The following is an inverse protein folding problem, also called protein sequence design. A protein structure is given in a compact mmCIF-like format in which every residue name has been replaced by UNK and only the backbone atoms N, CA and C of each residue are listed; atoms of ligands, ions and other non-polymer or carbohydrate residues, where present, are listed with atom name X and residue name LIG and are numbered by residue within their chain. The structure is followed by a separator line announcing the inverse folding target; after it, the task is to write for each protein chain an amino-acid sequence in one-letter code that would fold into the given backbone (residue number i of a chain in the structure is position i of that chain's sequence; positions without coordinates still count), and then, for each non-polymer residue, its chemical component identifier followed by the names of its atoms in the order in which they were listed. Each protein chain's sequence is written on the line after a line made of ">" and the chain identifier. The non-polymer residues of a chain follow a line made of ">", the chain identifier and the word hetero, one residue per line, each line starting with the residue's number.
data_IF_692332130849
#
_entry.id   IF_692332130849
#
_cell.length_a   1.000
_cell.length_b   1.000
_cell.length_c   1.000
_cell.angle_alpha   90.00
_cell.angle_beta   90.00
_cell.angle_gamma   90.00
#
_symmetry.space_group_name_H-M   'P 1'
#
loop_
_entity.id
_entity.type
_entity.pdbx_description
1 polymer ?
#
# COMPACT_ATOMS: atom_id res chain seq x y z
N UNK A 1 -7.78 -11.64 25.89
CA UNK A 1 -7.85 -11.57 24.53
C UNK A 1 -8.80 -12.51 23.84
N UNK A 2 -9.98 -11.72 23.40
CA UNK A 2 -10.73 -12.26 22.56
C UNK A 2 -10.02 -13.33 21.20
N UNK A 3 -10.28 -14.14 20.73
CA UNK A 3 -9.86 -15.13 19.24
C UNK A 3 -11.11 -14.99 18.85
N UNK A 4 -11.17 -14.44 17.01
CA UNK A 4 -11.93 -14.89 16.41
C UNK A 4 -11.48 -15.25 15.04
N UNK A 5 -11.87 -16.32 14.85
CA UNK A 5 -11.08 -17.19 13.50
C UNK A 5 -12.64 -17.07 12.20
N UNK A 6 -12.27 -16.39 11.07
CA UNK A 6 -13.15 -16.37 10.09
C UNK A 6 -12.17 -16.77 8.41
N UNK A 7 -13.20 -17.30 7.81
CA UNK A 7 -12.64 -17.87 6.46
C UNK A 7 -13.90 -17.46 6.00
N UNK A 8 -14.18 -16.71 4.86
CA UNK A 8 -15.46 -16.31 4.28
C UNK A 8 -15.63 -17.31 3.05
N UNK A 9 -16.72 -17.76 2.45
CA UNK A 9 -17.04 -18.32 1.53
C UNK A 9 -17.24 -17.03 0.26
N UNK A 10 -17.19 -17.73 -1.18
CA UNK A 10 -17.32 -17.21 -2.12
C UNK A 10 -18.61 -15.94 -2.09
N UNK A 11 -19.14 -15.98 -1.86
CA UNK A 11 -20.87 -15.74 -1.61
C UNK A 11 -20.72 -14.37 -0.18
N UNK A 12 -19.71 -14.84 0.38
CA UNK A 12 -19.38 -13.53 1.84
C UNK A 12 -18.61 -12.74 1.40
N UNK A 13 -17.76 -12.62 0.18
CA UNK A 13 -16.91 -11.79 -0.40
C UNK A 13 -17.64 -10.34 -0.44
N UNK A 14 -17.11 -9.12 0.14
CA UNK A 14 -16.87 -7.74 0.11
C UNK A 14 -16.36 -7.62 -1.69
N UNK A 15 -16.84 -6.88 -2.03
CA UNK A 15 -15.84 -6.01 -3.52
C UNK A 15 -16.13 -4.78 -3.82
N UNK A 16 -16.98 -3.93 -2.69
CA UNK A 16 -16.87 -2.44 -2.12
C UNK A 16 -16.00 -2.83 -1.11
N UNK A 17 -15.25 -0.87 -0.67
CA UNK A 17 -15.78 -0.59 0.68
C UNK A 17 -16.64 0.61 0.50
N UNK A 18 -17.41 0.30 1.85
CA UNK A 18 -18.57 1.16 2.07
C UNK A 18 -19.87 0.62 1.22
N UNK A 19 -20.84 0.68 1.72
CA UNK A 19 -22.56 0.09 0.85
C UNK A 19 -22.63 -1.09 1.44
N UNK A 20 -21.60 -2.02 2.20
CA UNK A 20 -22.15 -3.70 2.58
C UNK A 20 -22.24 -3.56 4.41
N UNK A 21 -23.11 -4.49 4.71
CA UNK A 21 -23.08 -4.97 6.05
C UNK A 21 -22.04 -5.24 6.37
N UNK A 22 -22.02 -5.01 8.04
CA UNK A 22 -21.14 -5.93 8.63
C UNK A 22 -21.26 -7.66 8.63
N UNK A 23 -20.07 -8.39 8.27
CA UNK A 23 -20.06 -9.62 8.75
C UNK A 23 -20.21 -10.18 9.88
N UNK A 24 -19.21 -9.81 10.27
CA UNK A 24 -18.98 -10.20 12.05
C UNK A 24 -18.64 -8.34 13.25
N UNK A 25 -19.01 -8.64 14.06
CA UNK A 25 -18.58 -7.58 15.14
C UNK A 25 -17.46 -8.04 15.67
N UNK A 26 -16.46 -7.47 16.23
CA UNK A 26 -15.12 -7.31 16.70
C UNK A 26 -15.09 -6.47 17.99
N UNK A 27 -13.99 -6.49 19.11
CA UNK A 27 -13.99 -5.95 20.30
C UNK A 27 -13.03 -4.92 19.99
N UNK A 28 -12.37 -3.73 20.42
CA UNK A 28 -11.12 -3.43 20.71
C UNK A 28 -10.25 -4.52 20.84
N UNK A 29 -8.97 -4.86 21.03
CA UNK A 29 -7.98 -5.45 21.97
C UNK A 29 -8.58 -7.09 21.30
N UNK A 30 -9.35 -7.26 20.34
CA UNK A 30 -9.22 -8.55 19.70
C UNK A 30 -8.45 -9.58 18.85
N UNK A 31 -7.93 -10.77 18.75
CA UNK A 31 -7.04 -10.94 17.43
C UNK A 31 -8.41 -11.79 16.91
N UNK A 32 -7.62 -11.58 15.38
CA UNK A 32 -8.82 -12.26 14.32
C UNK A 32 -7.30 -12.97 13.72
N UNK A 33 -8.32 -14.28 13.06
CA UNK A 33 -7.39 -14.87 12.07
C UNK A 33 -8.51 -15.52 11.05
N UNK A 34 -8.19 -15.14 9.76
CA UNK A 34 -8.30 -14.85 8.96
C UNK A 34 -7.64 -15.06 7.62
N UNK A 35 -8.47 -15.78 6.67
CA UNK A 35 -8.23 -15.82 5.30
C UNK A 35 -8.47 -15.35 4.25
N UNK A 36 -7.77 -14.52 3.31
CA UNK A 36 -8.18 -14.19 2.17
C UNK A 36 -7.69 -15.06 0.90
N UNK A 37 -8.40 -14.82 -0.67
CA UNK A 37 -8.61 -14.93 -1.00
C UNK A 37 -7.27 -14.21 -2.27
N UNK A 38 -6.59 -14.38 -3.29
CA UNK A 38 -6.01 -14.03 -4.07
C UNK A 38 -6.93 -12.70 -4.90
N UNK A 39 -5.94 -11.86 -5.72
CA UNK A 39 -6.93 -10.94 -6.42
C UNK A 39 -8.31 -11.50 -7.59
N UNK A 40 -8.17 -12.28 -7.95
CA UNK A 40 -8.82 -13.25 -8.91
C UNK A 40 -9.93 -14.11 -8.32
N UNK A 41 -9.52 -14.03 -7.14
CA UNK A 41 -10.64 -14.93 -6.29
C UNK A 41 -10.36 -16.77 -6.33
N UNK A 42 -8.65 -16.92 -6.84
CA UNK A 42 -8.58 -18.32 -7.18
C UNK A 42 -8.88 -18.96 -8.42
N UNK A 43 -9.07 -18.23 -9.39
CA UNK A 43 -9.57 -18.64 -11.01
C UNK A 43 -8.36 -18.55 -11.83
N UNK A 44 -7.45 -17.76 -11.75
CA UNK A 44 -5.96 -17.83 -12.78
C UNK A 44 -5.22 -19.49 -11.46
N UNK A 45 -4.95 -20.01 -12.21
CA UNK A 45 -4.26 -20.86 -11.66
C UNK A 45 -2.99 -21.83 -12.48
N UNK A 46 -2.91 -21.67 -13.82
CA UNK A 46 -1.93 -22.13 -14.90
C UNK A 46 -1.61 -20.89 -16.52
N UNK A 47 -0.21 -21.39 -16.53
CA UNK A 47 0.08 -20.55 -17.36
C UNK A 47 -0.66 -19.92 -19.06
N UNK A 48 -1.46 -21.35 -19.71
CA UNK A 48 -3.06 -20.87 -20.12
C UNK A 48 -3.65 -20.12 -19.76
N UNK A 49 -4.01 -20.11 -18.92
CA UNK A 49 -5.08 -19.14 -18.49
C UNK A 49 -5.01 -17.57 -18.88
N UNK A 50 -6.52 -17.34 -18.96
CA UNK A 50 -6.20 -15.39 -19.61
C UNK A 50 -7.00 -14.81 -18.70
N UNK A 51 -6.66 -13.59 -17.69
CA UNK A 51 -7.66 -13.09 -17.31
C UNK A 51 -9.01 -12.36 -17.93
N UNK A 52 -8.72 -11.97 -18.74
CA UNK A 52 -9.68 -11.59 -20.07
C UNK A 52 -10.74 -12.51 -20.24
N UNK A 53 -10.86 -13.60 -19.88
CA UNK A 53 -11.73 -14.83 -19.97
C UNK A 53 -11.93 -15.17 -18.94
N UNK A 54 -11.16 -15.15 -18.04
CA UNK A 54 -11.66 -16.25 -16.84
C UNK A 54 -12.04 -14.78 -15.33
N UNK A 55 -12.01 -14.14 -15.60
CA UNK A 55 -11.86 -12.77 -14.56
C UNK A 55 -13.00 -11.51 -14.74
N UNK A 56 -13.81 -11.71 -14.28
CA UNK A 56 -14.80 -10.42 -14.54
C UNK A 56 -14.04 -9.14 -13.45
N UNK A 57 -13.89 -7.90 -13.93
CA UNK A 57 -13.27 -6.99 -13.58
C UNK A 57 -14.47 -6.29 -12.12
N UNK A 58 -15.34 -6.49 -12.33
CA UNK A 58 -16.36 -6.41 -11.12
C UNK A 58 -15.96 -7.14 -9.78
N UNK A 59 -15.71 -8.03 -10.10
CA UNK A 59 -15.44 -9.07 -8.90
C UNK A 59 -13.66 -9.68 -8.84
N UNK A 60 -13.12 -8.58 -8.93
CA UNK A 60 -11.43 -8.52 -8.24
C UNK A 60 -11.31 -8.12 -6.56
N UNK A 61 -10.14 -8.86 -6.43
CA UNK A 61 -9.65 -8.14 -4.82
C UNK A 61 -10.85 -7.99 -4.07
N UNK A 62 -10.91 -9.79 -3.61
CA UNK A 62 -12.34 -10.30 -3.22
C UNK A 62 -11.73 -9.82 -1.36
N UNK A 63 -12.97 -9.21 -0.60
CA UNK A 63 -12.57 -8.36 0.67
C UNK A 63 -13.01 -9.62 1.61
N UNK A 64 -12.24 -10.20 2.81
CA UNK A 64 -12.59 -10.83 3.94
C UNK A 64 -13.08 -9.53 4.91
N UNK A 65 -14.60 -9.30 5.28
CA UNK A 65 -14.71 -8.10 6.02
C UNK A 65 -16.61 -7.66 4.94
N UNK A 66 -16.73 -6.37 5.78
CA UNK A 66 -16.43 -5.68 6.31
C UNK A 66 -16.77 -5.97 8.13
N UNK A 67 -15.85 -5.64 9.38
CA UNK A 67 -15.97 -5.95 10.64
C UNK A 67 -16.06 -4.81 11.12
N UNK A 68 -17.66 -5.01 11.77
CA UNK A 68 -18.12 -4.24 12.66
C UNK A 68 -16.73 -3.48 14.17
N UNK A 69 -16.57 -2.90 14.52
CA UNK A 69 -15.59 -2.42 15.47
C UNK A 69 -16.48 -1.88 16.63
N UNK A 70 -16.63 -2.39 17.60
CA UNK A 70 -17.48 -1.42 18.62
C UNK A 70 -16.86 -0.81 19.08
N UNK A 71 -17.83 0.18 19.10
CA UNK A 71 -17.60 1.88 20.09
C UNK A 71 -16.43 2.41 19.04
N UNK A 72 -16.58 2.04 17.82
CA UNK A 72 -15.61 2.93 17.19
C UNK A 72 -16.63 3.82 16.25
N UNK A 73 -16.45 5.43 16.20
CA UNK A 73 -17.05 6.71 16.68
C UNK A 73 -16.43 7.55 14.98
N UNK A 74 -16.89 8.31 14.47
CA UNK A 74 -16.26 9.29 13.16
C UNK A 74 -14.99 10.12 13.65
N UNK A 75 -13.89 9.99 13.33
CA UNK A 75 -12.66 10.80 14.43
C UNK A 75 -12.05 10.07 15.17
N UNK A 76 -12.53 8.56 15.34
CA UNK A 76 -11.65 7.80 15.78
C UNK A 76 -9.96 7.21 14.93
N UNK A 77 -9.39 6.64 15.69
CA UNK A 77 -8.34 5.81 14.79
C UNK A 77 -8.23 4.33 14.99
N UNK A 78 -9.07 3.88 13.95
CA UNK A 78 -8.33 2.31 14.27
C UNK A 78 -7.14 1.42 13.93
N UNK A 79 -6.26 0.95 14.53
CA UNK A 79 -5.31 0.10 14.93
C UNK A 79 -5.38 -1.13 14.37
N UNK A 80 -5.07 -1.70 13.62
CA UNK A 80 -4.65 -2.90 12.56
C UNK A 80 -3.39 -3.36 12.71
N UNK A 81 -2.69 -4.36 13.41
CA UNK A 81 -1.66 -4.54 14.07
C UNK A 81 -1.54 -6.01 12.96
N UNK A 82 -0.72 -6.26 11.90
CA UNK A 82 -0.32 -7.85 11.42
C UNK A 82 0.55 -8.60 12.11
N UNK A 83 0.30 -9.38 12.83
CA UNK A 83 1.18 -10.53 13.62
C UNK A 83 1.57 -11.56 12.26
N UNK A 84 1.01 -11.70 11.91
CA UNK A 84 1.44 -12.20 10.50
C UNK A 84 0.79 -12.35 9.69
N UNK A 85 1.47 -12.88 8.43
CA UNK A 85 1.00 -12.88 6.63
C UNK A 85 1.72 -13.19 6.42
N UNK A 86 1.08 -14.53 5.66
CA UNK A 86 1.53 -15.51 4.99
C UNK A 86 0.85 -16.35 4.16
N UNK A 87 1.76 -17.10 3.19
CA UNK A 87 0.75 -17.62 1.75
C UNK A 87 -0.05 -18.89 2.60
N UNK A 88 -1.12 -19.16 2.19
CA UNK A 88 -2.03 -20.21 2.26
C UNK A 88 -2.11 -21.79 1.34
N UNK A 89 -1.56 -20.88 0.37
CA UNK A 89 -1.24 -21.71 -1.04
C UNK A 89 0.09 -22.29 -1.18
N UNK A 90 0.74 -22.69 -1.73
CA UNK A 90 1.69 -23.45 -2.16
C UNK A 90 2.14 -22.93 -3.71
N UNK A 91 1.06 -21.94 -4.53
CA UNK A 91 1.30 -21.51 -5.80
C UNK A 91 0.45 -19.74 -5.39
N UNK A 92 1.11 -18.95 -6.32
CA UNK A 92 0.73 -17.65 -6.83
C UNK A 92 0.55 -17.03 -8.76
N UNK A 93 0.18 -15.93 -8.42
CA UNK A 93 0.12 -15.58 -9.88
C UNK A 93 0.38 -14.60 -10.46
N UNK A 94 0.99 -13.60 -11.48
CA UNK A 94 0.92 -12.78 -12.00
C UNK A 94 0.61 -13.20 -13.11
N UNK A 95 0.05 -11.73 -13.91
CA UNK A 95 -0.34 -11.50 -15.04
C UNK A 95 -0.29 -10.17 -16.09
N UNK A 96 -0.46 -9.85 -17.31
CA UNK A 96 -0.72 -9.51 -17.84
C UNK A 96 -1.64 -9.05 -18.31
N UNK A 97 -2.81 -8.01 -17.74
CA UNK A 97 -4.10 -7.91 -18.29
C UNK A 97 -4.20 -6.81 -19.50
N UNK A 98 -5.19 -6.95 -20.64
CA UNK A 98 -4.76 -6.20 -21.35
C UNK A 98 -5.77 -4.67 -20.75
N UNK A 99 -4.82 -3.79 -21.42
CA UNK A 99 -5.24 -2.22 -20.91
C UNK A 99 -5.25 -1.59 -19.67
N UNK A 100 -4.44 -2.43 -18.54
CA UNK A 100 -3.93 -2.38 -17.75
C UNK A 100 -2.62 -2.75 -16.76
N UNK A 101 -2.39 -1.79 -16.54
CA UNK A 101 -0.63 -2.05 -15.98
C UNK A 101 0.47 -0.54 -16.11
N UNK A 102 1.16 -0.11 -15.69
CA UNK A 102 1.99 1.13 -15.73
C UNK A 102 2.52 1.44 -17.10
N UNK A 103 3.10 0.68 -18.13
CA UNK A 103 3.64 0.68 -19.09
C UNK A 103 3.05 0.47 -20.46
N UNK A 104 1.87 0.50 -20.23
CA UNK A 104 0.47 -0.12 -21.63
C UNK A 104 -0.51 1.17 -20.80
N UNK A 105 -1.65 1.10 -22.33
CA UNK A 105 -2.38 2.25 -22.82
C UNK A 105 -3.19 1.51 -21.56
N UNK A 106 -4.38 2.36 -20.73
CA UNK A 106 -5.23 2.36 -20.06
C UNK A 106 -6.77 3.06 -20.54
N UNK A 107 -7.57 2.35 -19.80
CA UNK A 107 -8.77 3.26 -19.89
C UNK A 107 -8.93 4.86 -19.39
N UNK A 108 -8.06 4.97 -18.59
CA UNK A 108 -7.81 6.19 -17.68
C UNK A 108 -6.32 7.25 -18.43
N UNK A 109 -5.27 6.26 -19.02
CA UNK A 109 -3.94 6.46 -19.56
C UNK A 109 -4.29 6.12 -21.17
N UNK A 110 -5.51 6.87 -22.08
CA UNK A 110 -6.03 6.34 -22.98
C UNK A 110 -4.49 6.32 -24.18
N UNK A 111 -4.34 5.38 -25.08
CA UNK A 111 -3.65 5.23 -25.72
C UNK A 111 -4.17 4.53 -27.37
N UNK A 112 -4.13 4.82 -28.65
CA UNK A 112 -4.42 4.33 -29.85
C UNK A 112 -3.40 2.78 -29.94
N UNK A 113 -2.77 2.73 -29.16
CA UNK A 113 -1.54 1.70 -29.54
C UNK A 113 -2.28 0.12 -28.80
N UNK A 114 -1.53 -0.89 -29.56
CA UNK A 114 -2.19 -2.10 -29.23
C UNK A 114 -2.16 -2.80 -27.60
N UNK A 115 -2.76 -3.17 -26.95
CA UNK A 115 -2.61 -3.89 -25.41
C UNK A 115 -1.02 -4.48 -25.72
N UNK A 116 0.20 -4.87 -24.56
CA UNK A 116 0.31 -5.64 -24.34
C UNK A 116 -0.37 -7.11 -24.34
N UNK A 117 0.36 -8.29 -24.44
CA UNK A 117 0.37 -9.55 -24.78
C UNK A 117 -0.48 -9.96 -23.55
N UNK A 118 -1.38 -10.90 -23.40
CA UNK A 118 -2.30 -11.12 -22.49
C UNK A 118 -1.08 -13.03 -21.81
N UNK A 119 -0.39 -12.91 -20.90
CA UNK A 119 0.23 -13.79 -20.46
C UNK A 119 -0.13 -13.77 -19.01
N UNK A 120 0.24 -15.60 -18.45
CA UNK A 120 0.26 -15.46 -16.89
C UNK A 120 1.20 -16.09 -16.53
N UNK A 121 1.84 -16.25 -15.40
CA UNK A 121 3.09 -16.57 -14.93
C UNK A 121 2.81 -17.27 -13.33
N UNK A 122 3.08 -18.45 -12.95
CA UNK A 122 2.56 -19.22 -12.02
C UNK A 122 3.80 -19.20 -11.40
N UNK A 123 3.97 -18.64 -9.73
CA UNK A 123 5.11 -19.36 -9.16
C UNK A 123 4.57 -20.03 -8.11
N UNK A 124 5.87 -21.01 -8.00
CA UNK A 124 5.71 -22.11 -6.78
C UNK A 124 5.99 -21.24 -5.65
N UNK A 125 5.07 -21.32 -4.57
CA UNK A 125 5.57 -20.99 -3.48
C UNK A 125 5.97 -22.00 -2.01
N UNK A 126 7.15 -22.42 -2.07
CA UNK A 126 7.68 -22.80 -0.78
C UNK A 126 7.47 -22.07 0.54
N UNK A 127 6.95 -22.31 1.25
CA UNK A 127 7.03 -21.67 2.79
C UNK A 127 7.90 -22.27 3.49
N UNK A 128 8.24 -22.98 3.65
CA UNK A 128 9.57 -23.41 4.13
C UNK A 128 10.70 -23.17 3.52
N UNK A 129 11.25 -22.85 2.27
CA UNK A 129 12.21 -21.89 1.85
C UNK A 129 12.06 -20.39 1.97
N UNK A 130 10.94 -20.43 2.38
CA UNK A 130 10.13 -19.16 2.49
C UNK A 130 10.80 -17.94 0.73
N UNK A 131 10.66 -18.84 -0.29
CA UNK A 131 10.77 -18.30 -1.59
C UNK A 131 9.13 -18.53 -2.47
N UNK A 132 9.39 -17.66 -3.46
CA UNK A 132 8.24 -17.80 -4.74
C UNK A 132 9.18 -17.56 -5.70
N UNK A 133 9.31 -18.68 -6.36
CA UNK A 133 9.94 -19.07 -7.75
C UNK A 133 9.49 -18.37 -9.13
N UNK A 134 10.07 -17.70 -9.23
CA UNK A 134 10.05 -16.82 -10.78
C UNK A 134 10.72 -17.93 -11.84
N UNK A 135 9.26 -18.63 -12.53
CA UNK A 135 9.78 -19.12 -13.81
C UNK A 135 9.36 -19.00 -15.33
N UNK A 136 10.36 -18.31 -16.23
CA UNK A 136 10.71 -18.08 -17.30
C UNK A 136 9.39 -18.83 -18.03
N UNK A 137 8.14 -18.20 -19.06
CA UNK A 137 7.63 -19.10 -19.99
C UNK A 137 8.10 -19.34 -21.32
N UNK A 138 9.32 -18.71 -21.90
CA UNK A 138 9.83 -18.65 -22.89
C UNK A 138 11.63 -19.36 -23.10
N UNK A 139 11.42 -19.96 -21.52
CA UNK A 139 13.23 -20.02 -20.96
C UNK A 139 13.22 -21.24 -20.01
N UNK A 140 14.27 -22.07 -20.13
CA UNK A 140 14.56 -22.94 -18.75
C UNK A 140 14.66 -21.87 -17.57
N UNK A 141 14.88 -20.93 -17.42
CA UNK A 141 15.23 -19.74 -16.83
C UNK A 141 14.31 -20.00 -15.35
N UNK A 142 15.22 -20.18 -14.03
CA UNK A 142 13.97 -20.40 -12.82
C UNK A 142 14.87 -19.46 -11.66
N UNK A 143 14.16 -18.35 -11.27
CA UNK A 143 14.25 -17.80 -10.12
C UNK A 143 14.02 -17.76 -8.71
N UNK A 144 14.59 -18.32 -7.23
CA UNK A 144 13.75 -18.07 -6.59
C UNK A 144 13.79 -17.03 -5.67
N UNK A 145 12.93 -15.89 -5.49
CA UNK A 145 12.46 -14.84 -4.63
C UNK A 145 12.51 -15.18 -3.28
N UNK A 146 13.08 -14.59 -2.62
CA UNK A 146 12.47 -14.38 -1.10
C UNK A 146 11.11 -13.70 -1.18
N UNK A 147 10.41 -14.53 -0.52
CA UNK A 147 8.92 -14.03 -0.14
C UNK A 147 8.82 -12.48 0.43
N UNK A 148 8.18 -11.76 0.32
CA UNK A 148 7.63 -10.50 0.94
C UNK A 148 6.35 -10.52 0.79
N UNK A 149 5.57 -11.53 2.00
CA UNK A 149 4.26 -11.26 2.35
C UNK A 149 3.66 -10.17 2.66
N UNK A 150 2.42 -9.57 1.95
CA UNK A 150 1.84 -8.45 2.18
C UNK A 150 0.60 -8.78 1.52
N UNK A 151 -0.42 -7.73 2.04
CA UNK A 151 -1.88 -7.42 1.66
C UNK A 151 -1.99 -6.02 1.14
N UNK A 152 -2.40 -6.11 -0.45
CA UNK A 152 -2.88 -4.93 -1.13
C UNK A 152 -3.98 -4.07 -1.14
N UNK A 153 -4.81 -4.64 -0.35
CA UNK A 153 -5.81 -4.42 -0.15
C UNK A 153 -6.08 -4.52 1.96
N UNK A 154 -6.03 -2.95 2.18
CA UNK A 154 -6.33 -2.89 3.86
C UNK A 154 -7.43 -1.50 3.80
N UNK A 155 -8.58 -1.39 4.29
CA UNK A 155 -9.41 -0.14 4.56
C UNK A 155 -10.68 -0.39 5.00
N UNK A 156 -10.81 1.17 6.17
CA UNK A 156 -12.49 1.34 5.97
C UNK A 156 -13.34 1.26 5.14
N UNK A 157 -14.36 1.75 5.58
CA UNK A 157 -15.45 2.30 4.83
C UNK A 157 -14.94 3.99 4.63
N UNK A 158 -15.50 4.20 3.27
CA UNK A 158 -15.18 5.72 3.02
C UNK A 158 -16.02 6.39 3.81
N UNK A 159 -15.93 7.43 3.96
CA UNK A 159 -16.42 9.15 4.06
C UNK A 159 -17.68 9.60 3.57
N UNK A 160 -18.91 10.01 4.15
CA UNK A 160 -19.83 10.51 3.21
C UNK A 160 -20.63 9.79 2.74
N UNK A 161 -21.13 8.43 3.06
CA UNK A 161 -21.76 6.94 2.57
C UNK A 161 -21.40 6.60 1.47
N UNK A 162 -19.69 7.38 0.52
CA UNK A 162 -19.33 6.77 -0.30
C UNK A 162 -19.32 5.08 -0.83
N UNK A 163 -19.59 4.47 -1.60
CA UNK A 163 -19.23 3.04 -2.00
C UNK A 163 -18.17 3.01 -2.90
N UNK A 164 -16.85 2.57 -2.64
CA UNK A 164 -15.47 2.43 -3.52
C UNK A 164 -15.44 1.08 -3.85
N UNK A 165 -14.63 0.88 -5.25
CA UNK A 165 -14.23 -0.37 -5.33
C UNK A 165 -13.44 -0.83 -4.81
N UNK A 166 -13.20 -2.27 -4.94
CA UNK A 166 -11.78 -2.94 -3.69
C UNK A 166 -10.60 -2.28 -4.74
N UNK A 167 -10.25 -2.07 -6.15
CA UNK A 167 -9.40 -1.77 -6.55
C UNK A 167 -8.73 -0.37 -6.21
N UNK A 168 -10.00 0.50 -5.54
CA UNK A 168 -9.40 2.11 -5.39
C UNK A 168 -8.54 2.47 -3.99
N UNK A 169 -7.30 3.04 -4.06
CA UNK A 169 -7.04 3.02 -3.11
C UNK A 169 -7.29 4.64 -2.59
N UNK A 170 -7.43 5.42 -1.22
CA UNK A 170 -8.06 6.82 -1.23
C UNK A 170 -7.60 7.26 0.80
N UNK A 171 -7.79 7.97 1.21
CA UNK A 171 -8.15 8.43 2.58
C UNK A 171 -8.31 7.03 3.20
N UNK A 172 -9.46 6.31 2.74
CA UNK A 172 -9.75 5.36 3.41
C UNK A 172 -9.07 3.86 3.29
N UNK A 173 -7.64 3.79 3.15
CA UNK A 173 -6.82 3.02 3.07
C UNK A 173 -7.48 2.05 1.54
N UNK A 174 -7.79 1.31 1.31
CA UNK A 174 -8.42 0.47 -0.14
C UNK A 174 -7.36 -0.29 -0.72
N UNK A 175 -6.90 -0.46 -2.15
CA UNK A 175 -5.80 -0.83 -2.76
C UNK A 175 -4.33 -0.02 -2.87
N UNK A 176 -4.07 -0.01 -1.81
CA UNK A 176 -2.81 0.65 -1.76
C UNK A 176 -1.48 0.41 -2.19
N UNK A 177 -1.59 -1.39 -2.48
CA UNK A 177 -0.36 -2.03 -2.88
C UNK A 177 0.69 -1.54 -2.15
N UNK A 178 1.36 -1.47 -0.81
CA UNK A 178 2.14 -1.11 -0.40
C UNK A 178 3.27 -2.11 0.00
N UNK A 179 4.02 -2.39 -0.40
CA UNK A 179 5.13 -3.50 0.35
C UNK A 179 4.94 -3.58 2.21
N UNK A 180 4.68 -2.58 2.78
CA UNK A 180 5.05 -1.85 3.71
C UNK A 180 4.06 -2.27 4.87
N UNK A 181 2.58 -2.87 4.14
CA UNK A 181 1.65 -3.60 4.63
C UNK A 181 1.81 -5.49 4.64
N UNK A 182 2.53 -5.00 5.95
CA UNK A 182 3.41 -6.49 5.86
C UNK A 182 3.23 -7.17 7.57
N UNK A 183 3.76 -8.56 7.81
CA UNK A 183 3.54 -8.69 9.20
C UNK A 183 4.77 -7.90 9.96
N UNK A 184 4.17 -8.18 11.16
CA UNK A 184 4.83 -6.70 12.04
C UNK A 184 4.29 -5.57 12.21
N UNK A 185 3.65 -4.70 11.00
CA UNK A 185 3.41 -3.90 10.77
C UNK A 185 2.04 -3.20 11.61
N UNK A 186 1.81 -1.87 12.04
CA UNK A 186 0.58 -1.54 12.53
C UNK A 186 0.16 -0.76 11.72
N UNK A 187 -1.12 -0.83 10.70
CA UNK A 187 -2.10 0.45 10.34
C UNK A 187 -3.24 0.96 10.77
N UNK A 188 -2.61 2.37 10.64
CA UNK A 188 -3.80 3.33 11.66
C UNK A 188 -4.24 3.76 10.87
N UNK A 189 -5.82 3.75 10.54
CA UNK A 189 -6.56 4.22 9.63
C UNK A 189 -7.74 5.21 10.05
N UNK A 190 -8.77 6.13 9.07
CA UNK A 190 -9.20 7.35 10.08
C UNK A 190 -10.38 6.45 10.19
N UNK A 191 -11.46 6.47 11.42
CA UNK A 191 -12.94 6.24 11.41
C UNK A 191 -13.69 6.62 11.11
N UNK A 192 -14.00 6.66 10.00
CA UNK A 192 -15.33 7.81 8.44
C UNK A 192 -16.44 7.17 9.06
N UNK A 193 -17.07 6.10 9.73
CA UNK A 193 -18.70 6.24 9.69
C UNK A 193 -18.25 5.18 11.14
N UNK A 194 -19.99 4.84 11.96
CA UNK A 194 -20.08 4.39 12.97
C UNK A 194 -19.25 2.45 13.23
N UNK A 195 -18.24 2.14 14.09
CA UNK A 195 -17.97 1.10 13.22
C UNK A 195 -17.13 0.53 12.76
N UNK A 196 -16.74 1.87 11.70
CA UNK A 196 -15.34 1.78 11.26
C UNK A 196 -15.88 0.77 9.86
N UNK A 197 -16.44 -0.36 10.03
CA UNK A 197 -16.42 -1.26 8.37
C UNK A 197 -15.48 -1.40 8.00
N UNK A 198 -14.13 -2.22 8.67
CA UNK A 198 -12.87 -2.53 7.89
C UNK A 198 -12.67 -3.70 7.04
N UNK A 199 -12.05 -4.06 6.43
CA UNK A 199 -12.32 -5.19 5.30
C UNK A 199 -10.41 -5.38 4.93
N UNK A 200 -9.95 -6.56 4.62
CA UNK A 200 -8.75 -7.19 4.26
C UNK A 200 -8.80 -7.86 3.12
N UNK A 201 -8.05 -8.10 1.98
CA UNK A 201 -7.73 -8.62 1.34
C UNK A 201 -6.82 -8.67 0.25
N UNK A 202 -6.79 -9.61 -1.22
CA UNK A 202 -5.38 -9.16 -2.50
C UNK A 202 -4.36 -9.90 -1.96
N UNK A 203 -3.83 -10.75 -0.80
CA UNK A 203 -2.83 -11.17 -0.56
C UNK A 203 -1.48 -11.13 -1.72
N UNK A 204 -0.51 -10.31 -1.24
CA UNK A 204 0.47 -10.79 -2.30
C UNK A 204 1.91 -11.06 -1.83
N UNK A 205 2.60 -12.95 -2.50
CA UNK A 205 3.47 -13.39 -1.75
C UNK A 205 4.81 -12.37 -2.04
N UNK A 206 4.96 -11.74 -2.98
CA UNK A 206 5.91 -10.56 -3.20
C UNK A 206 5.48 -9.88 -4.26
N UNK A 207 5.62 -8.52 -4.20
CA UNK A 207 5.15 -7.36 -4.80
C UNK A 207 6.27 -6.67 -4.78
N UNK A 208 6.89 -6.06 -6.53
CA UNK A 208 7.94 -5.41 -6.90
C UNK A 208 7.21 -3.51 -6.22
N UNK A 209 8.34 -2.34 -5.91
CA UNK A 209 7.56 -1.02 -5.60
C UNK A 209 6.99 -0.70 -7.20
N UNK A 210 5.89 0.23 -7.16
CA UNK A 210 4.99 0.82 -8.55
C UNK A 210 4.77 -0.49 -9.39
N UNK A 211 4.65 -2.07 -8.82
CA UNK A 211 3.37 -2.75 -9.31
C UNK A 211 3.79 -2.91 -11.33
N UNK A 212 4.53 -2.40 -11.61
CA UNK A 212 4.68 -2.18 -12.69
C UNK A 212 3.73 -2.82 -13.85
N UNK A 213 3.69 -3.83 -13.71
CA UNK A 213 2.68 -4.72 -15.25
C UNK A 213 1.07 -4.85 -14.54
N UNK A 214 1.25 -3.96 -13.56
CA UNK A 214 -0.24 -4.11 -12.80
C UNK A 214 -0.74 -5.35 -11.83
N UNK A 215 -0.04 -6.52 -12.06
CA UNK A 215 -0.42 -7.40 -10.71
C UNK A 215 0.82 -7.93 -10.44
N UNK A 216 0.99 -8.44 -8.77
CA UNK A 216 2.26 -8.47 -8.06
C UNK A 216 2.00 -10.14 -7.77
N UNK A 217 2.58 -10.92 -7.40
CA UNK A 217 2.39 -12.46 -7.11
C UNK A 217 1.11 -12.80 -5.85
N UNK A 218 0.15 -12.63 -6.85
CA UNK A 218 -0.76 -12.71 -6.12
C UNK A 218 -1.11 -14.41 -5.29
N UNK A 219 -1.45 -14.48 -4.29
CA UNK A 219 -1.39 -15.11 -3.30
C UNK A 219 -2.49 -15.20 -2.20
N UNK A 220 -3.23 -16.69 -2.27
CA UNK A 220 -4.67 -16.37 -0.91
C UNK A 220 -3.47 -16.40 0.39
N UNK A 221 -3.83 -15.97 1.30
CA UNK A 221 -3.04 -15.58 2.94
C UNK A 221 -3.92 -16.08 3.90
N UNK A 222 -3.16 -16.53 4.59
CA UNK A 222 -3.64 -16.52 6.06
C UNK A 222 -2.87 -15.54 6.74
N UNK A 223 -3.87 -14.81 7.71
CA UNK A 223 -3.63 -13.78 8.28
C UNK A 223 -3.89 -13.44 10.10
N UNK A 224 -2.65 -13.59 10.64
CA UNK A 224 -3.12 -13.24 12.45
C UNK A 224 -3.22 -11.94 12.35
N UNK A 225 -3.67 -11.38 13.17
CA UNK A 225 -3.87 -9.58 13.38
C UNK A 225 -4.67 -9.56 14.43
N UNK A 226 -4.23 -8.42 15.14
CA UNK A 226 -4.81 -7.52 16.56
C UNK A 226 -5.63 -6.30 15.95
N UNK A 227 -7.11 -6.15 16.34
CA UNK A 227 -7.61 -4.90 16.28
C UNK A 227 -7.69 -4.02 17.06
N UNK A 228 -7.48 -2.79 17.47
CA UNK A 228 -7.50 -2.00 17.89
C UNK A 228 -7.87 -0.62 17.90
N UNK A 229 -8.81 0.12 19.46
CA UNK A 229 -9.51 1.10 18.52
C UNK A 229 -8.93 2.44 19.43
N UNK A 230 -8.54 4.04 19.08
CA UNK A 230 -7.63 4.94 19.30
C UNK A 230 -8.77 5.94 19.59
N UNK A 231 -9.10 6.35 21.01
CA UNK A 231 -10.40 7.46 20.24
C UNK A 231 -9.87 8.94 20.42
N UNK A 232 -10.26 9.33 18.87
CA UNK A 232 -10.20 10.68 18.15
C UNK A 232 -8.53 10.40 17.47
N UNK A 233 -8.33 11.62 17.12
CA UNK A 233 -6.78 11.33 16.32
C UNK A 233 -6.83 10.79 15.14
N UNK A 234 -7.63 10.68 14.39
CA UNK A 234 -7.75 10.02 13.41
C UNK A 234 -6.93 10.61 12.29
N UNK A 235 -6.00 9.65 11.69
CA UNK A 235 -4.87 10.24 10.45
C UNK A 235 -5.63 11.09 9.19
N UNK A 236 -5.61 11.70 8.51
CA UNK A 236 -6.17 12.20 7.48
C UNK A 236 -5.55 11.39 5.81
N UNK A 237 -4.87 10.56 6.05
CA UNK A 237 -4.57 9.98 5.44
C UNK A 237 -4.01 8.17 6.09
N UNK A 238 -4.24 6.76 5.40
CA UNK A 238 -3.37 5.98 6.09
C UNK A 238 -2.34 5.87 6.32
N UNK A 239 -1.71 5.40 7.80
CA UNK A 239 -0.19 5.83 8.71
C UNK A 239 0.01 3.84 9.05
N UNK A 240 1.32 4.06 8.15
CA UNK A 240 1.82 2.38 9.22
C UNK A 240 2.81 2.66 9.92
N UNK A 241 3.50 2.02 11.07
CA UNK A 241 4.19 1.82 11.96
C UNK A 241 4.99 0.81 11.74
N UNK A 242 6.20 0.20 11.98
CA UNK A 242 6.95 -0.95 12.48
C UNK A 242 8.08 -0.79 13.52
N UNK A 243 8.47 -1.86 13.68
CA UNK A 243 9.73 -1.62 14.37
C UNK A 243 10.89 -0.96 13.97
N UNK A 244 11.18 0.05 12.93
CA UNK A 244 12.22 0.50 12.40
C UNK A 244 11.92 1.77 11.86
N UNK A 245 10.45 2.59 11.14
CA UNK A 245 10.07 3.28 10.64
C UNK A 245 8.62 3.81 11.30
N UNK A 246 8.09 4.78 10.67
CA UNK A 246 6.82 5.91 10.51
C UNK A 246 6.73 5.88 9.19
N UNK A 247 5.86 5.77 9.03
CA UNK A 247 4.94 5.79 7.01
C UNK A 247 4.05 6.89 7.16
N UNK A 248 4.11 7.51 5.82
CA UNK A 248 2.57 7.79 5.83
C UNK A 248 2.02 7.49 3.96
N UNK A 249 1.23 7.07 3.91
CA UNK A 249 0.61 6.91 2.74
C UNK A 249 -0.65 7.70 2.02
N UNK A 250 -0.06 8.52 0.88
CA UNK A 250 -1.01 9.18 -0.33
C UNK A 250 -1.16 8.71 -1.39
N UNK A 251 -2.68 8.88 -1.46
CA UNK A 251 -3.26 7.80 -3.06
C UNK A 251 -4.04 9.25 -3.76
N UNK A 252 -3.77 9.37 -5.13
CA UNK A 252 -3.98 9.54 -5.91
C UNK A 252 -3.37 10.23 -7.44
N UNK A 253 -3.98 10.81 -8.34
CA UNK A 253 -3.57 10.74 -9.51
C UNK A 253 -3.38 11.98 -9.84
N UNK A 254 -2.70 12.82 -10.06
CA UNK A 254 -0.78 12.33 -10.77
C UNK A 254 -0.20 11.68 -9.73
N UNK A 255 0.53 10.76 -10.05
CA UNK A 255 2.06 10.53 -8.39
C UNK A 255 2.01 11.03 -7.37
N UNK A 256 2.49 12.84 -8.63
CA UNK A 256 3.15 13.57 -7.56
C UNK A 256 1.97 14.26 -6.34
N UNK A 257 1.09 14.13 -6.75
CA UNK A 257 -0.41 14.73 -5.58
C UNK A 257 -0.76 13.37 -4.74
N UNK A 258 -0.43 12.30 -5.11
CA UNK A 258 -0.33 11.19 -3.95
C UNK A 258 1.27 11.31 -3.42
N UNK A 259 2.31 11.42 -3.76
CA UNK A 259 3.18 12.12 -2.93
C UNK A 259 3.21 13.06 -2.24
N UNK A 260 2.90 14.21 -2.68
CA UNK A 260 2.49 15.04 -2.01
C UNK A 260 1.26 15.23 -0.94
N UNK A 261 0.45 14.35 -0.53
CA UNK A 261 -0.23 14.17 0.16
C UNK A 261 -0.02 13.38 0.98
N UNK A 262 1.10 12.06 1.04
CA UNK A 262 2.27 11.33 2.14
C UNK A 262 2.70 12.59 2.69
N UNK A 263 3.61 13.66 1.94
CA UNK A 263 4.53 14.12 2.54
C UNK A 263 4.15 15.26 3.15
N UNK A 264 2.35 15.84 2.73
CA UNK A 264 2.03 16.91 3.90
C UNK A 264 1.72 16.24 5.00
N UNK A 265 0.84 14.95 5.24
CA UNK A 265 0.76 14.26 6.03
C UNK A 265 1.77 14.03 7.53
N UNK A 266 2.84 13.77 6.77
CA UNK A 266 4.06 13.61 7.43
C UNK A 266 4.97 14.57 8.29
N UNK A 267 4.74 15.60 7.19
CA UNK A 267 5.21 16.85 7.97
C UNK A 267 4.34 17.33 9.37
N UNK A 268 3.27 17.10 9.34
CA UNK A 268 2.09 17.11 9.88
C UNK A 268 1.98 16.36 11.31
N UNK A 269 2.61 14.97 11.20
CA UNK A 269 3.04 14.27 11.84
C UNK A 269 4.45 14.23 12.86
N UNK A 270 5.23 14.74 12.10
CA UNK A 270 6.23 15.06 13.12
C UNK A 270 6.17 16.20 13.97
N UNK A 271 5.53 17.12 13.28
CA UNK A 271 5.02 18.25 13.98
C UNK A 271 4.66 18.04 15.27
N UNK A 272 3.06 16.92 15.34
CA UNK A 272 2.44 16.85 16.39
C UNK A 272 3.77 15.73 17.26
N UNK A 273 4.57 14.85 16.89
CA UNK A 273 5.57 14.04 17.81
C UNK A 273 6.58 14.47 18.67
N UNK A 274 7.10 16.13 17.96
CA UNK A 274 7.57 16.30 18.30
C UNK A 274 7.76 17.82 19.29
N UNK A 275 6.44 18.37 18.82
CA UNK A 275 6.64 19.72 19.03
C UNK A 275 7.30 20.51 18.11
N UNK A 276 7.50 20.59 16.61
CA UNK A 276 7.80 20.76 15.86
C UNK A 276 7.00 22.46 15.11
N UNK A 277 7.51 23.15 14.87
CA UNK A 277 6.94 24.47 13.66
C UNK A 277 6.88 23.14 12.07
N UNK A 278 5.90 23.94 11.15
CA UNK A 278 5.72 23.30 10.37
C UNK A 278 6.90 23.47 8.97
N UNK A 279 7.46 24.60 9.20
CA UNK A 279 8.86 24.96 8.62
C UNK A 279 9.86 24.03 8.91
N UNK A 280 10.03 23.88 10.71
CA UNK A 280 11.19 22.89 11.13
C UNK A 280 10.96 21.78 10.38
N UNK A 281 9.49 21.05 10.60
CA UNK A 281 9.35 19.61 10.49
C UNK A 281 9.42 18.74 8.78
N UNK A 282 9.07 20.49 7.93
CA UNK A 282 9.42 20.04 6.66
C UNK A 282 10.74 20.50 6.56
N UNK A 283 11.66 21.13 6.93
CA UNK A 283 13.23 21.25 6.77
C UNK A 283 13.46 19.78 7.11
N UNK A 284 13.50 19.30 8.58
CA UNK A 284 14.07 18.26 8.81
C UNK A 284 13.16 17.05 7.89
N UNK A 285 12.24 16.69 7.37
CA UNK A 285 11.82 15.42 6.45
C UNK A 285 12.62 15.48 5.11
N UNK A 286 12.54 16.49 4.94
CA UNK A 286 13.50 16.69 3.09
C UNK A 286 15.10 15.96 3.25
N UNK A 287 15.27 15.92 4.50
CA UNK A 287 16.71 15.38 4.63
C UNK A 287 17.17 13.89 4.91
N UNK A 288 15.68 13.33 5.30
CA UNK A 288 15.62 12.02 6.01
C UNK A 288 14.30 11.19 5.51
N UNK A 289 13.65 11.44 4.54
CA UNK A 289 12.48 11.12 4.20
C UNK A 289 13.39 9.83 2.90
N UNK A 290 12.62 8.81 3.07
CA UNK A 290 12.41 7.74 2.01
C UNK A 290 11.37 7.54 1.51
N UNK A 291 10.73 7.32 -0.10
CA UNK A 291 9.76 7.37 -0.57
C UNK A 291 9.45 6.49 -1.69
N UNK A 292 9.15 4.93 -1.23
CA UNK A 292 8.88 4.21 -1.96
C UNK A 292 7.59 4.47 -2.69
N UNK A 293 7.75 4.17 -4.38
CA UNK A 293 6.25 3.94 -4.89
C UNK A 293 5.75 2.80 -4.68
N UNK A 294 4.38 2.46 -4.43
CA UNK A 294 3.71 1.88 -3.79
C UNK A 294 3.32 0.73 -4.89
N UNK A 295 2.57 1.77 -5.75
CA UNK A 295 1.70 1.06 -6.94
C UNK A 295 1.63 2.06 -8.08
N UNK A 296 1.55 2.30 -9.36
CA UNK A 296 1.66 3.39 -10.07
C UNK A 296 0.04 2.52 -11.37
N UNK A 297 -0.71 2.06 -10.97
CA UNK A 297 -1.62 0.71 -11.67
C UNK A 297 -3.24 1.40 -11.84
N UNK A 298 -3.26 1.09 -10.66
CA UNK A 298 -5.06 1.55 -10.01
C UNK A 298 -5.60 3.25 -10.12
N UNK A 299 -6.64 2.83 -10.21
CA UNK A 299 -7.32 4.19 -10.38
C UNK A 299 -7.12 5.28 -10.21
N UNK A 300 -6.50 5.58 -8.53
CA UNK A 300 -5.39 6.38 -8.03
C UNK A 300 -3.90 5.59 -7.64
N UNK A 301 -2.76 6.01 -8.20
CA UNK A 301 -1.67 5.71 -7.45
C UNK A 301 -1.22 5.91 -6.06
N UNK A 302 -0.41 5.05 -5.43
CA UNK A 302 0.00 5.59 -4.25
C UNK A 302 1.46 5.55 -4.08
N UNK A 303 1.44 6.10 -3.28
CA UNK A 303 3.23 6.89 -2.61
C UNK A 303 3.47 6.46 -1.36
N UNK A 304 4.35 6.35 -0.62
CA UNK A 304 4.57 6.26 0.84
C UNK A 304 5.81 7.04 0.93
N UNK A 305 5.90 7.89 2.21
CA UNK A 305 6.60 8.66 2.60
C UNK A 305 7.10 7.90 4.28
N UNK A 306 8.54 7.16 4.24
CA UNK A 306 8.66 6.88 5.69
C UNK A 306 9.90 7.23 5.82
N UNK A 307 9.98 7.30 7.21
CA UNK A 307 11.32 7.81 8.25
C UNK A 307 11.72 6.80 9.30
N UNK A 308 13.05 6.49 8.98
CA UNK A 308 13.56 5.94 10.25
C UNK A 308 13.61 6.28 11.32
N UNK A 309 13.24 5.55 12.92
CA UNK A 309 12.94 5.66 13.58
C UNK A 309 14.37 6.65 14.65
N UNK A 310 15.62 5.70 13.76
CA UNK A 310 16.56 6.13 14.90
C UNK A 310 17.61 7.21 14.63
N UNK A 311 16.18 7.87 13.24
CA UNK A 311 16.65 9.19 12.96
C UNK A 311 16.28 10.32 13.67
N UNK A 312 15.11 9.83 14.85
CA UNK A 312 14.26 10.99 15.71
C UNK A 312 14.72 10.77 17.09
N UNK A 313 14.27 11.34 18.09
CA UNK A 313 14.21 10.77 19.07
C UNK A 313 13.41 10.22 19.74
N UNK A 314 13.25 9.63 21.01
CA UNK A 314 11.88 8.82 21.06
C UNK A 314 11.24 9.25 21.66
N UNK A 315 10.47 9.04 20.06
CA UNK A 315 8.26 9.47 19.94
C UNK A 315 8.19 7.93 20.01
N UNK A 316 6.76 8.35 20.77
CA UNK A 316 5.46 7.45 20.96
C UNK A 316 4.29 7.55 19.65
N UNK A 317 4.32 7.62 18.82
CA UNK A 317 3.18 7.36 17.76
C UNK A 317 1.93 6.86 18.52
N UNK A 318 1.06 7.46 18.68
CA UNK A 318 -0.39 7.49 18.91
C UNK A 318 -0.40 6.51 20.81
N UNK A 319 0.76 7.32 21.43
CA UNK A 319 0.84 6.90 23.23
C UNK A 319 1.70 5.22 22.94
N UNK A 320 2.69 5.04 21.75
CA UNK A 320 3.12 3.77 21.94
C UNK A 320 2.16 2.53 21.57
N UNK A 321 1.33 2.92 20.52
CA UNK A 321 0.11 1.78 20.06
C UNK A 321 0.72 0.46 19.54
N UNK A 322 1.73 0.64 18.73
CA UNK A 322 2.34 -0.18 17.84
C UNK A 322 3.29 -1.26 19.00
N UNK A 323 4.29 -0.46 19.91
CA UNK A 323 4.70 -1.47 21.15
C UNK A 323 3.97 -2.23 21.70
N UNK A 324 3.02 -1.50 22.07
CA UNK A 324 1.52 -2.19 23.13
C UNK A 324 1.05 -3.68 22.21
N UNK A 325 0.44 -3.21 20.98
CA UNK A 325 0.21 -4.37 20.31
C UNK A 325 1.29 -5.28 20.17
N UNK A 326 2.38 -5.21 19.29
CA UNK A 326 3.53 -6.30 19.70
C UNK A 326 3.56 -7.00 20.77
N UNK A 327 3.43 -6.15 21.72
CA UNK A 327 4.26 -7.06 23.11
C UNK A 327 2.27 -8.00 23.43
N UNK A 328 1.23 -7.26 22.79
CA UNK A 328 0.00 -8.37 22.95
C UNK A 328 0.72 -9.98 22.15
N UNK A 329 0.67 -9.64 20.73
CA UNK A 329 1.35 -10.63 20.17
C UNK A 329 2.27 -11.35 20.41
N UNK A 330 3.40 -11.11 20.94
CA UNK A 330 3.87 -11.85 21.57
C UNK A 330 4.19 -12.45 22.85
N UNK A 331 2.62 -12.11 23.97
CA UNK A 331 2.55 -12.88 25.12
C UNK A 331 1.68 -13.67 24.34
N UNK A 332 1.25 -13.87 23.54
CA UNK A 332 -0.06 -14.90 22.90
C UNK A 332 0.75 -15.87 22.56
N UNK A 333 1.85 -15.74 21.65
CA UNK A 333 2.14 -16.54 21.18
C UNK A 333 3.26 -17.71 22.00
N UNK A 334 3.42 -16.73 23.04
CA UNK A 334 4.23 -17.80 24.73
C UNK A 334 3.35 -18.35 24.76
N UNK A 335 1.98 -18.04 24.94
CA UNK A 335 0.87 -18.99 25.65
C UNK A 335 0.72 -20.29 25.27
N UNK A 336 0.69 -20.18 23.55
CA UNK A 336 0.36 -21.27 22.71
C UNK A 336 1.38 -22.09 22.71
N UNK A 337 2.86 -21.54 22.67
CA UNK A 337 3.84 -22.32 22.76
C UNK A 337 4.09 -22.91 24.12
N UNK A 338 4.00 -22.95 25.03
CA UNK A 338 3.70 -22.99 26.91
C UNK A 338 2.74 -24.34 27.18
N UNK A 339 1.35 -23.93 25.93
CA UNK A 339 0.10 -24.96 26.01
C UNK A 339 0.71 -26.25 25.20
N UNK A 340 1.88 -26.48 24.45
CA UNK A 340 2.11 -27.37 23.76
C UNK A 340 3.40 -28.07 24.64
N UNK A 341 3.92 -27.44 25.50
CA UNK A 341 4.47 -28.50 26.08
C UNK A 341 4.19 -30.06 26.93
N UNK A 342 4.32 -31.04 26.95
CA UNK A 342 4.01 -32.15 27.52
C UNK A 342 4.66 -32.24 29.08
N UNK A 343 3.88 -31.62 30.27
CA UNK A 343 4.39 -31.71 31.51
C UNK A 343 5.32 -32.61 31.58
N UNK A 344 6.12 -32.33 32.67
CA UNK A 344 6.76 -33.04 33.18
C UNK A 344 6.83 -34.46 33.81
N UNK A 345 6.55 -35.13 33.01
CA UNK A 345 5.57 -36.77 33.43
C UNK A 345 5.27 -37.55 32.55
N UNK A 346 6.16 -38.55 31.88
CA UNK A 346 6.17 -39.82 31.06
C UNK A 346 7.59 -40.28 31.09
N UNK A 347 7.91 -40.83 31.44
CA UNK A 347 8.64 -41.84 31.74
C UNK A 347 9.00 -42.78 29.60
N UNK A 348 10.23 -42.88 28.64
CA UNK A 348 9.41 -43.41 27.71
C UNK A 348 10.05 -44.96 27.49
N UNK A 349 9.32 -45.22 27.44
CA UNK A 349 9.45 -47.55 27.24
C UNK A 349 10.83 -47.42 26.50
N UNK A 350 11.90 -48.13 27.12
CA UNK A 350 13.01 -48.85 26.79
C UNK A 350 12.82 -49.22 25.37
N UNK A 351 13.47 -49.29 24.64
CA UNK A 351 14.04 -49.86 23.23
C UNK A 351 15.43 -50.29 23.35
N UNK A 352 15.95 -51.07 23.48
CA UNK A 352 16.85 -51.91 23.69
C UNK A 352 17.58 -52.16 22.36
N UNK A 353 19.02 -51.59 21.59
CA UNK A 353 19.46 -52.38 20.88
C UNK A 353 20.62 -51.61 19.46
N UNK A 354 21.64 -52.16 19.62
CA UNK A 354 22.40 -51.03 18.77
C UNK A 354 23.51 -50.83 18.57
N UNK A 355 24.80 -51.09 19.57
CA UNK A 355 26.07 -50.19 19.32
C UNK A 355 26.60 -50.29 18.19
N UNK A 356 27.66 -49.79 17.37
CA UNK A 356 28.65 -49.69 16.94
C UNK A 356 29.18 -48.41 16.82
N UNK A 357 30.64 -48.59 17.04
CA UNK A 357 31.19 -47.70 18.00
C UNK A 357 33.02 -47.00 16.82
N UNK A 358 32.92 -45.92 17.27
CA UNK A 358 34.22 -45.07 17.24
C UNK A 358 34.52 -44.89 15.79
N UNK A 359 34.87 -43.63 14.90
CA UNK A 359 36.16 -43.22 15.44
C UNK A 359 36.06 -41.79 14.93
N UNK A 360 36.69 -40.49 15.47
CA UNK A 360 37.22 -39.33 15.12
C UNK A 360 38.08 -39.03 13.87
N UNK A 361 37.99 -37.56 13.47
CA UNK A 361 39.14 -37.39 12.68
C UNK A 361 39.11 -35.54 12.15
N UNK A 362 40.56 -35.18 12.61
CA UNK A 362 40.40 -33.85 12.85
C UNK A 362 40.56 -32.74 11.77
N UNK A 363 40.20 -31.82 12.54
CA UNK A 363 40.51 -29.99 11.39
C UNK A 363 41.39 -30.11 10.51
N UNK A 364 41.13 -29.36 9.47
CA UNK A 364 42.11 -28.17 9.03
C UNK A 364 41.99 -27.30 7.88
N UNK A 365 42.20 -26.01 8.46
CA UNK A 365 41.84 -24.72 8.11
C UNK A 365 41.57 -24.33 6.64
N UNK A 366 40.92 -23.53 6.15
CA UNK A 366 41.00 -22.64 5.12
C UNK A 366 40.03 -21.26 5.04
N UNK A 367 41.15 -19.89 4.77
CA UNK A 367 40.66 -18.43 4.75
C UNK A 367 39.57 -17.45 4.23
N UNK A 368 39.13 -16.65 5.07
CA UNK A 368 38.06 -15.87 3.91
C UNK A 368 38.05 -15.07 3.05
N UNK A 369 37.97 -15.55 2.08
CA UNK A 369 37.70 -14.63 0.78
C UNK A 369 37.35 -13.11 0.54
N UNK A 370 38.34 -12.34 -0.33
CA UNK A 370 38.09 -10.71 0.07
C UNK A 370 37.43 -10.14 -0.60
N UNK A 371 37.45 -8.89 0.21
CA UNK A 371 36.21 -7.51 -0.35
C UNK A 371 36.46 -7.07 -1.86
N UNK A 372 35.52 -6.97 -2.84
CA UNK A 372 35.39 -6.40 -3.88
C UNK A 372 35.53 -4.95 -3.70
N UNK A 373 37.05 -4.21 -4.26
CA UNK A 373 37.04 -3.25 -4.52
C UNK A 373 36.89 -2.60 -6.17
N UNK A 374 35.90 -2.09 -6.67
CA UNK A 374 36.10 -1.66 -7.43
C UNK A 374 37.23 -0.52 -8.56
N UNK A 375 37.13 -1.63 -9.61
CA UNK A 375 38.30 -0.96 -10.46
C UNK A 375 37.78 0.17 -11.27
N UNK A 376 38.32 1.33 -11.34
CA UNK A 376 38.58 2.24 -12.16
C UNK A 376 38.95 2.05 -13.71
N UNK A 377 38.31 2.13 -14.82
CA UNK A 377 39.06 2.23 -16.18
C UNK A 377 39.09 3.65 -16.79
N UNK A 378 39.93 4.47 -16.77
CA UNK A 378 40.17 5.61 -17.97
C UNK A 378 39.61 5.11 -19.10
N UNK A 379 39.58 5.72 -20.01
CA UNK A 379 39.70 5.88 -21.44
C UNK A 379 40.14 7.56 -21.87
N UNK A 380 41.14 7.32 -22.79
CA UNK A 380 41.73 8.10 -23.10
C UNK A 380 41.22 8.84 -24.38
N UNK A 381 41.27 10.45 -24.28
CA UNK A 381 41.05 11.29 -25.67
C UNK A 381 41.47 10.90 -27.17
N UNK A 382 40.31 11.41 -28.04
CA UNK A 382 40.49 11.47 -29.14
C UNK A 382 40.09 13.16 -29.97
N UNK A 383 40.66 13.45 -30.30
CA UNK A 383 40.61 14.95 -30.46
C UNK A 383 39.57 15.30 -31.29
N UNK A 384 39.25 16.73 -31.50
CA UNK A 384 38.07 17.71 -32.18
C UNK A 384 38.45 17.65 -33.81
N UNK A 385 37.42 17.79 -34.39
CA UNK A 385 37.55 18.28 -35.67
C UNK A 385 36.05 19.20 -36.17
N UNK A 386 35.82 20.64 -36.10
CA UNK A 386 35.17 21.38 -36.06
C UNK A 386 34.44 21.98 -37.79
N UNK A 387 32.73 22.09 -37.86
CA UNK A 387 32.41 22.98 -38.70
C UNK A 387 31.33 23.81 -37.87
N UNK A 388 30.94 24.20 -37.47
CA UNK A 388 30.38 25.88 -38.07
C UNK A 388 29.08 25.45 -38.92
N UNK A 389 27.79 26.24 -38.51
CA UNK A 389 26.50 26.43 -38.96
C UNK A 389 25.85 26.76 -38.50
N UNK A 390 24.68 27.69 -37.60
CA UNK A 390 23.83 28.70 -38.23
C UNK A 390 22.97 28.34 -37.96
N UNK A 391 21.76 28.65 -37.36
CA UNK A 391 20.32 29.29 -37.24
C UNK A 391 19.77 29.91 -35.74
N UNK A 392 20.36 31.11 -35.74
CA UNK A 392 19.25 31.78 -34.80
C UNK A 392 17.76 32.42 -35.40
N UNK A 393 16.84 32.57 -34.32
CA UNK A 393 15.64 33.44 -34.65
C UNK A 393 14.57 32.11 -34.97
N UNK A 394 13.89 32.06 -33.65
CA UNK A 394 12.27 32.81 -33.36
C UNK A 394 11.80 32.20 -31.95
N UNK A 395 12.25 33.18 -31.24
CA UNK A 395 10.88 32.89 -30.02
C UNK A 395 9.69 33.80 -30.49
N UNK A 396 8.40 33.57 -30.98
CA UNK A 396 7.09 34.09 -31.18
C UNK A 396 6.17 33.24 -29.93
N UNK A 397 5.27 34.26 -29.01
CA UNK A 397 4.54 34.00 -28.25
C UNK A 397 3.49 34.06 -29.05
N UNK A 398 2.65 32.89 -28.32
CA UNK A 398 1.18 32.70 -29.00
C UNK A 398 0.49 33.31 -27.34
N UNK A 399 0.27 33.74 -27.46
CA UNK A 399 -1.22 34.86 -26.99
C UNK A 399 -2.47 34.07 -27.35
N UNK A 400 -3.12 32.96 -27.39
CA UNK A 400 -4.58 32.60 -26.82
C UNK A 400 -5.26 33.14 -25.59
N UNK A 401 -6.07 33.94 -26.62
CA UNK A 401 -7.24 35.00 -25.90
C UNK A 401 -8.65 33.79 -26.33
N UNK A 402 -8.87 33.41 -25.33
CA UNK A 402 -10.20 32.66 -25.35
C UNK A 402 -11.31 33.14 -25.11
N UNK A 403 -12.28 34.48 -25.74
CA UNK A 403 -13.09 34.23 -25.68
C UNK A 403 -14.21 33.85 -25.59
N UNK A 404 -15.16 33.18 -24.38
CA UNK A 404 -15.86 32.65 -24.30
C UNK A 404 -17.37 33.49 -24.99
N UNK A 405 -17.81 33.20 -26.15
CA UNK A 405 -18.92 33.57 -27.04
C UNK A 405 -20.33 32.64 -25.79
N UNK A 406 -20.89 33.10 -25.25
CA UNK A 406 -22.47 32.30 -24.48
C UNK A 406 -22.90 32.36 -25.69
N UNK A 407 -23.67 31.56 -26.47
CA UNK A 407 -25.08 31.23 -26.78
C UNK A 407 -26.13 31.24 -25.69
N UNK A 408 -27.27 31.91 -25.74
CA UNK A 408 -28.43 31.67 -25.01
C UNK A 408 -29.28 31.04 -25.96
N UNK A 409 -29.65 29.66 -25.70
CA UNK A 409 -30.46 29.05 -26.40
C UNK A 409 -32.17 29.44 -25.18
N UNK A 410 -33.06 29.32 -26.09
CA UNK A 410 -34.54 30.22 -25.64
C UNK A 410 -35.33 28.85 -25.25
N UNK A 411 -35.11 27.64 -25.74
CA UNK A 411 -35.99 26.71 -25.19
C UNK A 411 -35.19 25.56 -23.67
N UNK A 412 -35.76 26.21 -22.89
CA UNK A 412 -35.62 25.49 -21.22
C UNK A 412 -36.35 26.26 -20.51
N UNK A 413 -37.74 25.89 -20.18
CA UNK A 413 -38.47 25.69 -19.30
C UNK A 413 -38.98 24.65 -18.71
N UNK A 414 -38.96 24.55 -17.39
CA UNK A 414 -38.93 23.56 -16.15
C UNK A 414 -38.19 22.54 -15.74
N UNK A 415 -37.71 23.41 -14.70
CA UNK A 415 -36.97 22.24 -13.44
C UNK A 415 -37.74 22.97 -12.18
N UNK A 416 -37.87 22.05 -10.94
CA UNK A 416 -38.52 21.83 -9.75
C UNK A 416 -37.68 23.26 -9.11
N UNK A 417 -38.39 23.22 -7.55
CA UNK A 417 -37.99 24.62 -6.78
C UNK A 417 -37.09 24.23 -6.06
N UNK A 418 -35.80 23.75 -5.99
CA UNK A 418 -35.25 23.76 -4.50
C UNK A 418 -33.36 24.51 -4.66
N UNK A 419 -33.76 24.71 -5.61
CA UNK A 419 -32.00 25.74 -6.01
C UNK A 419 -32.36 27.25 -5.83
N UNK A 420 -32.90 27.81 -5.15
CA UNK A 420 -32.87 29.35 -5.23
C UNK A 420 -32.50 30.05 -3.73
N UNK A 421 -31.99 29.50 -2.75
CA UNK A 421 -31.41 29.60 -1.43
C UNK A 421 -29.39 29.81 -1.42
N UNK A 422 -29.11 29.15 -2.56
CA UNK A 422 -27.97 29.17 -2.62
C UNK A 422 -27.05 30.07 -3.17
N UNK A 423 -27.55 31.00 -4.12
CA UNK A 423 -27.12 31.96 -4.86
C UNK A 423 -27.00 33.48 -4.73
N UNK A 424 -27.93 33.57 -3.10
CA UNK A 424 -27.90 34.67 -2.33
C UNK A 424 -26.72 35.13 -0.95
N UNK A 425 -25.94 34.53 -1.05
CA UNK A 425 -24.87 34.42 0.00
C UNK A 425 -23.40 34.56 -0.19
N UNK A 426 -23.48 34.00 -1.80
CA UNK A 426 -21.72 34.05 -2.16
C UNK A 426 -21.39 35.97 -2.77
N UNK A 427 -22.15 36.50 -2.72
CA UNK A 427 -22.33 38.27 -3.57
C UNK A 427 -21.40 39.26 -2.45
N UNK A 428 -21.28 38.87 -1.56
CA UNK A 428 -20.84 39.66 -0.32
C UNK A 428 -18.78 39.91 0.35
N UNK A 429 -18.59 39.10 -0.83
CA UNK A 429 -17.13 38.85 -0.41
C UNK A 429 -15.74 39.15 -1.30
N UNK A 430 -16.27 40.39 -2.00
CA UNK A 430 -14.67 40.30 -3.02
C UNK A 430 -15.20 42.18 -3.42
N UNK A 431 -14.09 42.57 -2.73
CA UNK A 431 -14.05 43.76 -3.04
C UNK A 431 -13.11 44.48 -3.41
N UNK A 432 -12.57 44.34 -4.61
CA UNK A 432 -11.31 44.70 -4.95
C UNK A 432 -10.89 46.18 -5.20
N UNK A 433 -10.10 46.79 -4.77
CA UNK A 433 -9.24 48.11 -4.76
C UNK A 433 -8.16 48.40 -5.57
N UNK A 434 -8.98 49.35 -6.58
CA UNK A 434 -7.56 49.50 -7.47
C UNK A 434 -6.86 50.38 -7.36
N UNK A 435 -5.82 51.07 -6.84
CA UNK A 435 -5.08 52.34 -6.88
C UNK A 435 -4.22 52.01 -8.11
N UNK A 436 -3.66 53.08 -8.97
CA UNK A 436 -2.60 53.33 -9.86
C UNK A 436 -1.71 53.44 -9.66
N UNK A 437 -0.36 52.46 -9.28
CA UNK A 437 0.99 53.04 -8.77
C UNK A 437 1.70 53.70 -10.00
N UNK A 438 1.89 55.57 -10.12
CA UNK A 438 2.92 56.24 -11.16
C UNK A 438 4.47 55.17 -10.49
N UNK A 439 5.26 55.07 -11.50
CA UNK A 439 6.90 54.70 -11.29
C UNK A 439 8.00 55.59 -10.82
N UNK A 440 8.11 55.54 -9.48
CA UNK A 440 9.41 56.05 -9.11
C UNK A 440 10.70 55.29 -8.94
N UNK A 441 11.43 56.16 -9.54
CA UNK A 441 13.02 56.07 -9.55
C UNK A 441 13.68 55.60 -8.45
N UNK A 442 14.69 54.65 -8.81
CA UNK A 442 16.11 54.24 -7.83
C UNK A 442 16.67 55.18 -7.65
N UNK A 443 17.54 55.47 -6.65
CA UNK A 443 18.90 56.08 -6.03
C UNK A 443 18.63 56.37 -4.67
N UNK A 444 19.92 56.60 -4.32
CA UNK A 444 19.58 55.93 -2.70
C UNK A 444 20.24 55.07 -1.95
#
# INVERSE_FOLDING_TARGET
>A
MDVIEFTPTYDEYGWNFGGTAPIRKVRPGSALKLWTDDAFAGRLRRTEDRASALIDVRYTNPQTGPFYVEGAELGDTLALHFVSIEPSRDWGVSTTIPLFGGLTGTDRTATLQEPLPELTWVYEIDSAARTATFSAIESDLKIPLPLNPMLGTVGVAPARGEVRSTAVPDSFGGNMDTPEMRSRATCYLGVNVEGALFSIGDGHARQGEGESCGVAVEAAMDVTMIVELIKGGAPAWPRIEDDTHIMTVGSGRPLDDAWRAAQVDMVGWLGGLMGLSKMDAYQLLTQISESPIANMVDPNFTAVVKVAKDLLPPVQAYGGMHQHLRALAAASERVRRGACDPGPGGTPPHREGGALAQRPYSSTNHPPTASFRAAANRVSSAKASRSTDAHASTISAVKASSSIVVRRDPDITQAPPIITSVIASERERWTISSTPETPGNWNG
#
